data_IF_457310987655
#
_entry.id   IF_457310987655
#
_cell.length_a   1.000
_cell.length_b   1.000
_cell.length_c   1.000
_cell.angle_alpha   90.00
_cell.angle_beta   90.00
_cell.angle_gamma   90.00
#
_symmetry.space_group_name_H-M   'P 1'
#
loop_
_entity.id
_entity.type
_entity.pdbx_description
1 polymer ?
#
# COMPACT_ATOMS: atom_id res chain seq x y z
N UNK A 1 14.85 -4.42 35.82
CA UNK A 1 14.90 -5.13 34.74
C UNK A 1 13.71 -5.84 34.32
N UNK A 2 12.73 -5.89 35.01
CA UNK A 2 11.21 -5.37 34.70
C UNK A 2 10.71 -3.65 33.82
N UNK A 3 11.75 -2.67 34.69
CA UNK A 3 11.24 -1.00 34.45
C UNK A 3 12.19 -1.31 33.10
N UNK A 4 13.06 -1.24 32.97
CA UNK A 4 13.63 -1.44 31.91
C UNK A 4 12.81 -1.65 30.62
N UNK A 5 12.50 -3.49 30.53
CA UNK A 5 12.05 -3.13 29.62
C UNK A 5 10.14 -2.79 28.98
N UNK A 6 9.90 -2.54 29.92
CA UNK A 6 8.71 -1.01 30.30
C UNK A 6 8.89 0.53 29.40
N UNK A 7 10.06 0.49 29.57
CA UNK A 7 10.56 1.81 28.75
C UNK A 7 10.88 1.54 27.79
N UNK A 8 11.55 0.75 27.00
CA UNK A 8 12.16 0.36 25.74
C UNK A 8 10.22 0.08 25.08
N UNK A 9 9.49 -0.66 25.88
CA UNK A 9 8.60 -1.00 24.57
C UNK A 9 7.67 0.38 24.49
N UNK A 10 7.55 1.15 25.69
CA UNK A 10 6.91 2.64 25.33
C UNK A 10 7.71 3.64 24.37
N UNK A 11 9.19 3.30 24.17
CA UNK A 11 9.77 4.24 23.33
C UNK A 11 9.58 4.16 21.69
N UNK A 12 9.50 2.60 21.87
CA UNK A 12 9.09 1.73 20.60
C UNK A 12 7.56 2.05 19.75
N UNK A 13 6.43 2.44 20.63
CA UNK A 13 5.42 2.66 20.59
C UNK A 13 5.34 3.90 20.32
N UNK A 14 5.81 5.36 20.85
CA UNK A 14 6.08 6.29 20.85
C UNK A 14 6.95 6.53 18.94
N UNK A 15 7.59 6.04 18.66
CA UNK A 15 8.19 6.06 17.45
C UNK A 15 7.33 5.77 16.21
N UNK A 16 6.40 3.86 16.33
CA UNK A 16 5.39 3.86 15.64
C UNK A 16 4.33 4.81 15.58
N UNK A 17 4.30 6.00 16.30
CA UNK A 17 3.32 6.23 16.45
C UNK A 17 3.63 7.70 15.64
N UNK A 18 5.14 8.20 15.75
CA UNK A 18 5.31 8.91 15.17
C UNK A 18 5.39 9.15 13.81
N UNK A 19 6.17 7.68 13.39
CA UNK A 19 6.58 7.83 12.33
C UNK A 19 4.69 7.37 11.38
N UNK A 20 3.95 6.67 11.81
CA UNK A 20 2.31 6.74 11.27
C UNK A 20 1.95 8.05 10.61
N UNK A 21 2.31 9.70 11.90
CA UNK A 21 1.37 10.75 11.97
C UNK A 21 2.48 11.58 10.52
N UNK A 22 3.39 11.24 10.87
CA UNK A 22 4.76 11.50 9.55
C UNK A 22 4.47 11.35 8.00
N UNK A 23 3.98 9.47 8.33
CA UNK A 23 3.42 9.00 6.83
C UNK A 23 1.94 9.13 6.43
N UNK A 24 0.96 9.65 7.26
CA UNK A 24 0.04 10.62 7.16
C UNK A 24 -0.43 11.70 6.34
N UNK A 25 1.03 12.73 7.14
CA UNK A 25 1.22 14.03 6.95
C UNK A 25 1.88 14.25 5.64
N UNK A 26 2.99 12.87 4.97
CA UNK A 26 2.80 12.74 3.28
C UNK A 26 1.86 12.79 2.38
N UNK A 27 0.82 11.72 2.82
CA UNK A 27 0.07 11.26 2.08
C UNK A 27 -1.21 12.41 1.89
N UNK A 28 -1.42 13.49 3.19
CA UNK A 28 -2.02 14.81 3.11
C UNK A 28 -1.62 15.44 1.97
N UNK A 29 -0.20 16.05 1.93
CA UNK A 29 0.37 16.90 1.22
C UNK A 29 0.30 16.26 0.08
N UNK A 30 1.04 15.04 -0.56
CA UNK A 30 0.59 14.32 -2.02
C UNK A 30 -0.69 14.78 -2.66
N UNK A 31 -1.66 14.16 -1.88
CA UNK A 31 -3.13 14.00 -1.93
C UNK A 31 -3.54 15.69 -2.47
N UNK A 32 -2.96 16.87 -1.99
CA UNK A 32 -3.36 17.83 -1.76
C UNK A 32 -2.70 18.14 -3.30
N UNK A 33 -1.40 18.52 -3.39
CA UNK A 33 -0.49 18.36 -4.84
C UNK A 33 -1.51 17.87 -5.94
N UNK A 34 -1.48 16.78 -6.24
CA UNK A 34 -2.43 15.48 -7.16
C UNK A 34 -3.61 16.51 -7.42
N UNK A 35 -4.23 16.82 -6.19
CA UNK A 35 -5.41 17.65 -6.18
C UNK A 35 -5.32 19.05 -7.17
N UNK A 36 -4.50 19.90 -7.16
CA UNK A 36 -3.80 21.36 -7.20
C UNK A 36 -3.62 21.20 -8.73
N UNK A 37 -2.81 20.35 -9.14
CA UNK A 37 -2.72 19.89 -10.62
C UNK A 37 -3.73 18.96 -11.29
N UNK A 38 -4.57 18.30 -10.66
CA UNK A 38 -5.96 17.50 -11.56
C UNK A 38 -6.84 18.79 -11.60
N UNK A 39 -6.72 19.67 -10.67
CA UNK A 39 -7.69 20.93 -10.91
C UNK A 39 -6.90 22.25 -11.79
N UNK A 40 -5.49 21.95 -12.28
CA UNK A 40 -4.88 23.26 -13.43
C UNK A 40 -5.04 22.45 -14.46
N UNK A 41 -5.39 21.28 -14.60
CA UNK A 41 -5.71 19.95 -16.04
C UNK A 41 -6.79 20.71 -16.51
N UNK A 42 -8.02 20.33 -15.09
CA UNK A 42 -9.41 20.50 -15.53
C UNK A 42 -9.49 22.09 -16.33
N UNK A 43 -8.99 23.02 -15.64
CA UNK A 43 -9.28 24.23 -16.17
C UNK A 43 -9.05 24.53 -17.43
N UNK A 44 -7.86 24.44 -17.71
CA UNK A 44 -7.06 23.96 -19.33
C UNK A 44 -7.95 23.00 -20.47
N UNK A 45 -7.86 22.02 -20.25
CA UNK A 45 -8.35 20.96 -21.02
C UNK A 45 -10.22 21.17 -21.02
N UNK A 46 -10.63 21.10 -22.65
CA UNK A 46 -11.77 21.72 -22.82
C UNK A 46 -12.37 20.15 -23.71
N UNK A 47 -12.05 19.34 -23.14
CA UNK A 47 -12.45 18.17 -23.69
C UNK A 47 -11.41 17.22 -25.18
N UNK A 48 -10.63 18.24 -25.81
CA UNK A 48 -10.12 17.48 -26.70
C UNK A 48 -8.31 18.54 -26.46
N UNK A 49 -7.65 17.71 -27.10
CA UNK A 49 -6.06 18.18 -27.61
C UNK A 49 -6.31 19.51 -28.57
N UNK A 50 -6.95 19.21 -28.90
CA UNK A 50 -7.49 20.02 -30.31
C UNK A 50 -7.58 21.44 -30.00
N UNK A 51 -7.57 21.88 -29.21
CA UNK A 51 -8.03 23.16 -28.14
C UNK A 51 -6.69 23.44 -27.57
N UNK A 52 -5.53 22.34 -27.16
CA UNK A 52 -4.27 22.75 -26.61
C UNK A 52 -3.63 24.13 -27.43
N UNK A 53 -3.30 25.27 -26.53
CA UNK A 53 -2.28 25.82 -27.11
C UNK A 53 -0.85 25.89 -26.57
N UNK A 54 0.15 25.72 -27.59
CA UNK A 54 1.65 25.73 -27.53
C UNK A 54 1.84 27.34 -27.91
N UNK A 55 3.17 27.09 -27.08
CA UNK A 55 4.14 28.31 -27.12
C UNK A 55 4.88 29.12 -28.47
N UNK A 56 4.92 28.19 -29.03
CA UNK A 56 5.94 27.84 -29.95
C UNK A 56 4.89 27.23 -31.54
N UNK A 57 4.40 27.46 -32.40
CA UNK A 57 3.58 26.93 -33.54
C UNK A 57 3.91 25.88 -34.11
N UNK A 58 5.25 25.41 -34.35
CA UNK A 58 6.35 24.40 -34.97
C UNK A 58 6.26 23.37 -33.85
N UNK A 59 5.92 23.21 -32.65
CA UNK A 59 5.98 22.19 -31.73
C UNK A 59 4.61 21.68 -31.84
N UNK A 60 3.43 22.76 -31.52
CA UNK A 60 2.08 22.24 -32.18
C UNK A 60 1.61 21.38 -32.85
N UNK A 61 2.75 21.49 -34.29
CA UNK A 61 1.91 21.01 -35.70
C UNK A 61 2.86 19.52 -35.61
N UNK A 62 4.19 19.67 -35.20
CA UNK A 62 4.75 18.69 -34.69
C UNK A 62 3.83 17.22 -33.94
N UNK A 63 3.52 18.41 -32.61
CA UNK A 63 2.90 17.41 -31.90
C UNK A 63 1.52 16.42 -32.26
N UNK A 64 0.59 17.29 -32.88
CA UNK A 64 -0.71 17.25 -33.43
C UNK A 64 -0.34 16.21 -35.02
N UNK A 65 1.00 16.07 -35.44
CA UNK A 65 1.22 15.32 -36.13
C UNK A 65 2.00 13.82 -35.89
N UNK A 66 2.30 13.88 -35.18
CA UNK A 66 2.96 12.61 -34.23
C UNK A 66 1.87 11.82 -33.56
N UNK A 67 0.89 12.60 -32.96
CA UNK A 67 -0.40 12.07 -32.78
C UNK A 67 -1.84 11.65 -33.48
N UNK A 68 -1.29 12.83 -34.80
CA UNK A 68 -1.98 11.87 -35.82
C UNK A 68 -3.80 11.36 -35.85
N UNK A 69 -3.70 10.23 -36.27
CA UNK A 69 -5.46 9.83 -35.89
C UNK A 69 -5.56 9.08 -34.85
N UNK A 70 -4.93 8.92 -33.44
CA UNK A 70 -4.80 8.72 -32.14
C UNK A 70 -4.78 9.94 -31.95
N UNK A 71 -6.04 11.08 -31.83
CA UNK A 71 -6.46 12.08 -31.27
C UNK A 71 -7.41 11.74 -30.20
N UNK A 72 -7.88 10.93 -30.82
CA UNK A 72 -9.51 10.37 -29.76
C UNK A 72 -8.72 9.54 -28.68
N UNK A 73 -7.84 9.00 -28.56
CA UNK A 73 -7.64 7.93 -28.21
C UNK A 73 -6.94 8.61 -26.67
N UNK A 74 -5.72 9.43 -27.20
CA UNK A 74 -5.24 11.21 -26.18
C UNK A 74 -6.03 11.96 -25.27
N UNK A 75 -6.90 11.80 -26.43
CA UNK A 75 -8.16 12.22 -25.27
C UNK A 75 -8.89 11.72 -24.46
N UNK A 76 -9.14 10.37 -24.76
CA UNK A 76 -9.37 9.54 -24.22
C UNK A 76 -8.97 9.09 -22.91
N UNK A 77 -7.46 9.14 -23.12
CA UNK A 77 -6.75 9.04 -21.66
C UNK A 77 -6.26 10.17 -21.24
N UNK A 78 -6.23 11.19 -21.53
CA UNK A 78 -6.57 12.85 -20.51
C UNK A 78 -7.66 12.38 -19.80
N UNK A 79 -8.97 12.11 -20.31
CA UNK A 79 -10.49 11.92 -20.03
C UNK A 79 -9.78 10.80 -18.45
N UNK A 80 -9.43 9.72 -18.51
CA UNK A 80 -8.97 9.29 -17.25
C UNK A 80 -8.11 9.01 -16.91
N UNK A 81 -7.23 9.91 -17.12
CA UNK A 81 -6.62 10.52 -16.13
C UNK A 81 -6.61 11.43 -14.95
N UNK A 82 -7.54 12.30 -15.62
CA UNK A 82 -8.75 13.66 -14.74
C UNK A 82 -9.36 13.02 -13.90
N UNK A 83 -10.00 11.81 -14.40
CA UNK A 83 -10.99 11.21 -13.82
C UNK A 83 -10.52 10.09 -12.53
N UNK A 84 -9.56 9.13 -12.56
CA UNK A 84 -8.96 8.43 -12.09
C UNK A 84 -7.55 9.34 -10.86
N UNK A 85 -6.91 10.47 -11.73
CA UNK A 85 -5.61 10.63 -11.09
C UNK A 85 -4.57 10.04 -12.06
N UNK A 86 -4.95 8.62 -12.58
CA UNK A 86 -3.73 8.52 -13.25
C UNK A 86 -4.29 7.43 -14.83
N UNK A 87 -3.96 7.47 -15.50
CA UNK A 87 -3.77 7.12 -16.84
C UNK A 87 -2.99 5.49 -17.05
N UNK A 88 -3.35 4.52 -16.91
CA UNK A 88 -2.76 3.23 -17.42
C UNK A 88 -3.42 2.58 -18.69
N UNK A 89 -2.86 1.62 -19.47
CA UNK A 89 -3.77 0.59 -20.39
C UNK A 89 -4.86 0.02 -19.79
N UNK A 90 -4.67 -0.46 -18.65
CA UNK A 90 -5.49 -1.41 -18.27
C UNK A 90 -6.89 -0.31 -17.88
N UNK A 91 -6.43 0.81 -16.69
CA UNK A 91 -7.92 1.80 -16.55
C UNK A 91 -8.54 2.55 -17.41
N UNK A 92 -7.84 2.77 -19.19
CA UNK A 92 -8.41 2.81 -19.98
C UNK A 92 -9.47 1.96 -20.37
N UNK A 93 -9.32 0.20 -20.21
CA UNK A 93 -9.86 -0.53 -20.96
C UNK A 93 -11.10 -1.13 -19.62
N UNK A 94 -10.66 -0.97 -18.29
CA UNK A 94 -11.65 -0.80 -17.31
C UNK A 94 -13.07 0.32 -17.31
N UNK A 95 -12.16 1.38 -17.84
CA UNK A 95 -13.08 2.52 -18.02
C UNK A 95 -13.88 2.49 -19.20
N UNK A 96 -13.45 1.79 -20.39
CA UNK A 96 -14.01 1.82 -21.66
C UNK A 96 -15.29 0.59 -21.24
N UNK A 97 -15.58 -0.28 -20.63
CA UNK A 97 -16.36 -1.47 -20.28
C UNK A 97 -17.69 -0.28 -19.80
N UNK A 98 -17.12 0.82 -18.72
CA UNK A 98 -17.98 1.63 -18.25
C UNK A 98 -17.81 1.48 -16.64
N UNK A 99 -16.88 0.77 -16.47
CA UNK A 99 -16.58 0.53 -14.83
C UNK A 99 -16.06 2.19 -14.38
N UNK A 100 -16.75 1.78 -13.36
CA UNK A 100 -16.37 4.30 -12.70
C UNK A 100 -15.03 3.82 -12.34
N UNK A 101 -14.26 4.47 -12.45
CA UNK A 101 -12.99 4.86 -11.96
C UNK A 101 -12.43 5.50 -11.31
N UNK A 102 -13.20 6.31 -10.60
CA UNK A 102 -13.38 7.80 -10.00
C UNK A 102 -12.28 7.66 -8.39
N UNK A 103 -11.26 8.21 -8.70
CA UNK A 103 -10.03 8.33 -7.63
C UNK A 103 -9.55 7.11 -8.24
N UNK A 104 -9.59 6.41 -8.63
CA UNK A 104 -8.46 4.68 -8.80
C UNK A 104 -6.76 4.83 -8.58
N UNK A 105 -6.65 6.05 -8.85
CA UNK A 105 -4.81 6.51 -8.46
C UNK A 105 -4.41 6.78 -7.62
N UNK A 106 -5.49 7.05 -6.20
CA UNK A 106 -5.81 7.83 -5.08
C UNK A 106 -5.04 6.59 -4.79
N UNK A 107 -4.01 5.54 -3.85
CA UNK A 107 -3.07 5.11 -3.21
C UNK A 107 -2.98 5.47 -1.87
N UNK A 108 -3.65 5.62 -0.56
CA UNK A 108 -3.31 5.70 0.88
C UNK A 108 -1.77 4.71 0.89
N UNK A 109 -0.48 5.39 1.17
CA UNK A 109 0.67 4.31 1.07
C UNK A 109 0.67 4.19 2.94
N UNK A 110 0.02 5.22 3.28
CA UNK A 110 0.29 5.48 5.03
C UNK A 110 0.03 3.72 5.84
N UNK A 111 -1.16 3.42 5.47
CA UNK A 111 -1.76 2.67 6.00
C UNK A 111 -0.64 0.81 5.85
N UNK A 112 -0.11 0.83 4.42
CA UNK A 112 0.74 -0.49 3.92
C UNK A 112 2.04 -0.41 4.59
N UNK A 113 2.67 0.92 4.62
CA UNK A 113 3.90 1.25 5.58
C UNK A 113 4.05 1.06 6.67
N UNK A 114 3.06 1.03 7.37
CA UNK A 114 2.90 1.29 8.80
C UNK A 114 2.26 -0.24 8.98
N UNK A 115 1.91 -1.03 8.59
CA UNK A 115 2.11 -2.81 8.31
C UNK A 115 2.90 -3.22 8.13
N UNK A 116 3.75 -2.52 7.49
CA UNK A 116 4.75 -3.41 7.05
C UNK A 116 5.70 -3.68 7.88
N UNK A 117 6.41 -2.13 8.40
CA UNK A 117 7.88 -1.67 8.54
C UNK A 117 7.81 -1.65 10.08
N UNK A 118 6.83 -0.90 10.84
CA UNK A 118 7.09 -0.96 11.86
C UNK A 118 6.67 -2.44 12.57
N UNK A 119 5.65 -3.63 12.08
CA UNK A 119 5.49 -4.69 12.55
C UNK A 119 6.76 -5.69 11.99
N UNK A 120 7.17 -5.41 10.86
CA UNK A 120 8.35 -6.58 10.57
C UNK A 120 9.78 -6.06 11.80
N UNK A 121 10.15 -4.67 12.02
CA UNK A 121 11.23 -4.49 12.93
C UNK A 121 10.37 -4.98 14.50
N UNK A 122 8.93 -4.74 14.68
CA UNK A 122 8.86 -5.42 16.26
C UNK A 122 8.63 -6.93 16.10
N UNK A 123 8.51 -7.60 15.30
CA UNK A 123 8.39 -9.39 14.69
C UNK A 123 10.19 -9.78 15.13
N UNK A 124 10.66 -8.68 14.57
CA UNK A 124 12.02 -9.02 14.67
C UNK A 124 12.27 -9.05 16.16
N UNK A 125 12.61 -7.93 16.92
CA UNK A 125 12.71 -7.57 17.91
C UNK A 125 12.52 -8.73 18.54
N UNK A 126 10.90 -8.73 18.77
CA UNK A 126 10.15 -10.54 19.41
C UNK A 126 11.00 -11.51 19.25
N UNK A 127 11.40 -11.94 17.96
CA UNK A 127 12.30 -12.81 17.95
C UNK A 127 13.23 -13.20 18.70
N UNK A 128 14.24 -12.08 18.25
CA UNK A 128 15.02 -11.84 19.04
C UNK A 128 15.50 -11.85 20.22
N UNK A 129 14.77 -11.21 21.17
CA UNK A 129 14.32 -11.77 22.61
C UNK A 129 13.64 -13.49 22.98
N UNK A 130 12.57 -13.59 22.08
CA UNK A 130 12.78 -15.07 22.07
C UNK A 130 13.87 -15.96 22.09
N UNK A 131 14.78 -15.90 21.20
CA UNK A 131 15.29 -16.91 20.50
C UNK A 131 16.59 -16.58 21.81
N UNK A 132 16.82 -15.89 22.58
CA UNK A 132 17.96 -15.30 23.77
C UNK A 132 17.01 -16.30 25.11
N UNK A 133 15.71 -15.68 25.39
CA UNK A 133 15.38 -15.74 26.62
C UNK A 133 14.50 -17.42 26.86
N UNK A 134 14.28 -18.06 25.39
CA UNK A 134 13.32 -19.28 25.69
C UNK A 134 14.21 -20.58 24.68
N UNK A 135 15.36 -20.79 25.06
CA UNK A 135 16.28 -21.82 23.83
C UNK A 135 15.17 -23.54 23.73
N UNK A 136 14.88 -23.78 25.05
CA UNK A 136 13.95 -24.77 24.95
C UNK A 136 12.58 -24.27 24.10
N UNK A 137 12.36 -23.59 23.66
CA UNK A 137 11.04 -23.22 22.88
C UNK A 137 10.94 -23.96 21.43
N UNK A 138 10.19 -25.51 21.64
CA UNK A 138 9.93 -26.00 20.33
C UNK A 138 10.66 -25.18 18.37
N UNK A 139 11.08 -26.18 17.99
CA UNK A 139 11.40 -25.82 16.96
C UNK A 139 10.54 -24.84 15.99
N UNK A 140 8.72 -26.02 16.31
CA UNK A 140 7.98 -25.53 15.37
C UNK A 140 7.70 -23.78 15.64
N UNK A 141 7.98 -23.59 16.77
CA UNK A 141 7.35 -22.27 17.12
C UNK A 141 8.73 -21.11 16.77
N UNK A 142 9.75 -21.27 16.56
CA UNK A 142 10.53 -20.59 15.71
C UNK A 142 10.46 -20.69 13.90
N UNK A 143 9.96 -21.65 13.20
CA UNK A 143 9.63 -21.80 12.08
C UNK A 143 8.21 -21.25 11.70
N UNK A 144 6.99 -21.12 12.57
CA UNK A 144 6.35 -20.47 12.83
C UNK A 144 6.79 -18.35 12.78
N UNK A 145 7.69 -18.32 13.85
CA UNK A 145 7.77 -16.47 13.93
C UNK A 145 8.66 -16.31 12.74
N UNK A 146 9.53 -17.51 12.06
CA UNK A 146 11.03 -16.83 10.97
C UNK A 146 9.97 -16.77 9.55
N UNK A 147 8.92 -17.26 9.41
CA UNK A 147 8.24 -17.47 7.77
C UNK A 147 7.67 -16.46 7.59
N UNK A 148 6.32 -15.25 8.83
CA UNK A 148 5.69 -14.60 8.39
C UNK A 148 7.02 -13.03 8.50
N UNK A 149 8.17 -13.20 8.87
CA UNK A 149 9.14 -11.78 9.18
C UNK A 149 10.11 -12.13 7.65
N UNK A 150 10.25 -13.17 7.13
CA UNK A 150 10.27 -13.52 5.77
C UNK A 150 9.37 -13.24 4.54
N UNK A 151 8.14 -13.37 4.96
CA UNK A 151 7.26 -12.74 4.04
C UNK A 151 7.30 -11.62 3.94
N UNK A 152 7.11 -10.62 4.94
CA UNK A 152 7.15 -9.04 4.93
C UNK A 152 8.51 -9.12 4.46
N UNK A 153 9.48 -9.36 4.40
CA UNK A 153 10.62 -8.79 3.67
C UNK A 153 10.91 -9.17 2.39
N UNK A 154 10.32 -10.42 1.54
CA UNK A 154 10.16 -10.75 0.28
C UNK A 154 9.35 -9.67 -0.13
N UNK A 155 8.13 -9.19 0.64
CA UNK A 155 7.06 -8.27 -0.04
C UNK A 155 7.89 -6.67 0.00
N UNK A 156 8.77 -6.77 0.79
CA UNK A 156 9.44 -5.01 1.01
C UNK A 156 10.18 -5.16 -0.21
N UNK A 157 10.86 -6.53 -0.20
CA UNK A 157 11.76 -6.69 -1.19
C UNK A 157 11.36 -6.19 -2.56
N UNK A 158 10.12 -7.27 -3.04
CA UNK A 158 9.19 -6.95 -4.14
C UNK A 158 8.80 -5.39 -4.71
N UNK A 159 7.84 -4.44 -3.41
CA UNK A 159 7.70 -3.33 -3.16
C UNK A 159 8.66 -2.58 -3.97
N UNK A 160 10.07 -2.37 -3.17
CA UNK A 160 10.95 -1.84 -3.52
C UNK A 160 11.87 -2.08 -5.11
N UNK A 161 11.35 -2.85 -6.13
CA UNK A 161 11.68 -3.84 -7.18
C UNK A 161 10.61 -2.63 -7.96
N UNK A 162 9.41 -3.16 -7.88
CA UNK A 162 8.14 -2.89 -8.48
C UNK A 162 8.71 -1.75 -9.30
N UNK A 163 7.40 -1.44 -10.44
CA UNK A 163 7.15 -0.23 -10.85
C UNK A 163 6.34 0.52 -10.13
N UNK A 164 6.47 2.04 -9.97
CA UNK A 164 5.41 2.94 -9.57
C UNK A 164 3.73 2.08 -9.85
N UNK A 165 3.63 1.79 -10.42
CA UNK A 165 1.95 1.63 -10.87
C UNK A 165 1.63 0.02 -10.36
N UNK A 166 2.56 -0.62 -9.76
CA UNK A 166 2.70 -1.78 -9.66
C UNK A 166 2.56 -1.94 -7.72
N UNK A 167 3.35 -1.30 -7.54
CA UNK A 167 3.73 -0.61 -6.14
C UNK A 167 2.07 0.15 -5.15
N UNK A 168 1.67 1.02 -6.17
CA UNK A 168 0.69 1.27 -6.19
C UNK A 168 -0.73 0.64 -6.29
N UNK A 169 -0.51 -0.54 -7.28
CA UNK A 169 -1.53 -1.51 -6.74
C UNK A 169 -1.38 -2.58 -5.80
N UNK A 170 -0.27 -3.21 -5.47
CA UNK A 170 0.45 -3.78 -4.11
C UNK A 170 -0.06 -3.47 -2.95
N UNK A 171 -0.11 -1.93 -2.75
CA UNK A 171 -0.33 -0.93 -1.49
C UNK A 171 -2.04 -0.67 -1.29
N UNK A 172 -2.62 -0.87 -2.17
CA UNK A 172 -4.26 -0.83 -2.51
C UNK A 172 -4.48 -2.09 -1.84
N UNK A 173 -4.08 -3.13 -2.86
CA UNK A 173 -4.27 -4.50 -2.27
C UNK A 173 -4.55 -4.43 -0.69
N UNK A 174 -3.33 -4.21 -0.40
CA UNK A 174 -2.82 -4.75 0.68
C UNK A 174 -3.45 -3.45 2.17
N UNK A 175 -3.94 -2.82 1.93
CA UNK A 175 -4.68 -1.57 2.60
C UNK A 175 -6.16 -2.17 2.60
N UNK A 176 -7.00 -2.58 2.03
CA UNK A 176 -8.11 -4.01 1.44
C UNK A 176 -7.83 -5.02 2.97
N UNK A 177 -6.73 -5.60 2.96
CA UNK A 177 -5.85 -6.91 3.26
C UNK A 177 -6.33 -6.78 4.84
N UNK A 178 -5.65 -5.39 4.94
CA UNK A 178 -5.38 -5.10 6.15
C UNK A 178 -6.66 -4.62 7.18
N UNK A 179 -7.60 -4.28 6.21
CA UNK A 179 -9.47 -4.01 6.49
C UNK A 179 -9.94 -4.92 6.93
N UNK A 180 -9.23 -6.24 5.93
CA UNK A 180 -10.46 -7.56 6.47
C UNK A 180 -10.21 -8.03 7.45
N UNK A 181 -8.56 -7.71 7.71
CA UNK A 181 -8.11 -8.75 8.85
C UNK A 181 -8.50 -8.26 10.52
N UNK A 182 -8.45 -6.46 10.35
CA UNK A 182 -8.92 -5.73 11.23
C UNK A 182 -10.49 -5.86 11.57
N UNK A 183 -11.28 -6.24 10.40
CA UNK A 183 -12.31 -6.46 10.48
C UNK A 183 -13.17 -7.54 11.21
N UNK A 184 -12.42 -8.80 10.67
CA UNK A 184 -12.62 -10.30 11.38
C UNK A 184 -11.61 -10.40 12.46
N UNK A 185 -10.56 -10.26 12.99
CA UNK A 185 -9.65 -10.29 14.07
C UNK A 185 -10.06 -9.64 14.83
N UNK A 186 -10.84 -8.62 15.23
CA UNK A 186 -11.13 -7.26 16.22
C UNK A 186 -12.43 -8.17 17.36
N UNK A 187 -13.30 -8.80 16.31
CA UNK A 187 -14.47 -8.97 17.09
C UNK A 187 -14.35 -10.67 17.65
N UNK A 188 -13.44 -11.12 16.96
CA UNK A 188 -12.95 -12.58 17.67
C UNK A 188 -11.80 -12.67 19.08
N UNK A 189 -11.55 -11.36 19.04
CA UNK A 189 -10.54 -11.00 20.59
C UNK A 189 -11.46 -10.53 21.09
N UNK A 190 -12.50 -9.36 20.81
CA UNK A 190 -13.04 -8.82 21.96
C UNK A 190 -14.58 -9.62 22.91
N UNK A 191 -14.94 -10.51 21.92
CA UNK A 191 -15.92 -12.07 22.04
C UNK A 191 -14.94 -12.96 23.34
N UNK A 192 -13.70 -12.88 23.32
CA UNK A 192 -13.24 -14.05 24.10
C UNK A 192 -12.62 -13.73 25.31
N UNK A 193 -12.59 -14.06 26.64
CA UNK A 193 -12.59 -13.33 27.74
C UNK A 193 -10.78 -13.44 28.10
N UNK A 194 -9.69 -12.36 28.04
CA UNK A 194 -9.22 -12.32 27.81
C UNK A 194 -8.28 -12.97 29.67
N UNK A 195 -7.78 -14.53 29.57
CA UNK A 195 -6.86 -14.95 30.56
C UNK A 195 -5.58 -14.35 29.98
N UNK A 196 -4.82 -13.82 30.30
CA UNK A 196 -3.70 -12.98 30.08
C UNK A 196 -2.70 -13.91 29.68
N UNK A 197 -2.65 -15.06 29.97
CA UNK A 197 -1.31 -15.96 29.49
C UNK A 197 -1.38 -16.91 28.20
N UNK A 198 -3.00 -16.75 27.45
CA UNK A 198 -3.14 -17.09 26.71
C UNK A 198 -3.14 -16.25 25.49
N UNK A 199 -3.45 -15.03 25.78
CA UNK A 199 -3.65 -13.58 24.22
C UNK A 199 -2.57 -13.73 23.52
N UNK A 200 -1.12 -13.67 24.39
CA UNK A 200 -0.14 -13.74 23.47
C UNK A 200 0.39 -14.63 22.18
N UNK A 201 0.02 -15.96 22.88
CA UNK A 201 0.36 -17.18 21.79
C UNK A 201 -0.63 -17.10 20.58
N UNK A 202 -1.86 -16.45 20.71
CA UNK A 202 -3.05 -16.10 19.96
C UNK A 202 -2.72 -15.40 19.11
N UNK A 203 -2.60 -13.87 19.53
CA UNK A 203 -1.91 -12.62 18.45
C UNK A 203 -0.75 -13.70 17.73
N UNK A 204 0.45 -13.98 18.15
CA UNK A 204 0.90 -14.62 17.34
C UNK A 204 0.39 -15.69 15.91
N UNK A 205 -0.33 -16.47 16.45
CA UNK A 205 -0.71 -17.55 15.48
C UNK A 205 -2.10 -16.67 14.41
N UNK A 206 -2.81 -15.33 14.68
CA UNK A 206 -3.77 -14.88 13.50
C UNK A 206 -2.89 -13.86 12.79
N UNK A 207 -1.60 -12.97 13.22
CA UNK A 207 -0.55 -12.11 12.66
C UNK A 207 0.10 -13.34 11.78
N UNK A 208 0.59 -14.72 12.20
CA UNK A 208 0.88 -15.76 11.25
C UNK A 208 0.20 -15.82 9.75
N UNK A 209 -0.99 -16.09 10.17
CA UNK A 209 -2.11 -16.45 9.35
C UNK A 209 -2.48 -15.17 7.64
N UNK A 210 -2.49 -14.37 9.00
CA UNK A 210 -2.49 -12.71 7.89
C UNK A 210 -2.17 -12.68 7.04
N UNK A 211 -0.44 -12.57 7.07
CA UNK A 211 0.84 -12.44 6.66
C UNK A 211 1.04 -13.36 5.57
N UNK A 212 0.97 -14.85 5.90
CA UNK A 212 0.57 -15.85 5.00
C UNK A 212 -0.23 -15.72 3.83
N UNK A 213 -1.05 -14.91 4.15
CA UNK A 213 -2.33 -14.87 3.21
C UNK A 213 -2.18 -13.47 1.86
N UNK A 214 -1.52 -12.69 3.08
CA UNK A 214 -1.31 -11.45 2.20
C UNK A 214 -0.01 -11.57 0.99
N UNK A 215 1.01 -12.54 1.73
CA UNK A 215 2.02 -12.67 0.86
C UNK A 215 1.78 -14.02 -0.31
N UNK A 216 0.73 -14.67 -0.02
CA UNK A 216 0.28 -15.53 -1.14
C UNK A 216 -0.71 -14.84 -2.12
N UNK A 217 -1.51 -13.88 -1.72
CA UNK A 217 -2.15 -13.20 -2.97
C UNK A 217 -1.46 -12.39 -3.86
N UNK A 218 -0.77 -11.56 -2.97
CA UNK A 218 0.41 -10.95 -3.98
C UNK A 218 0.78 -10.96 -4.82
N UNK A 219 1.82 -12.36 -4.26
CA UNK A 219 2.57 -13.62 -5.30
C UNK A 219 1.61 -13.93 -6.16
N UNK A 220 0.93 -14.32 -6.15
CA UNK A 220 -0.44 -15.22 -7.05
C UNK A 220 -0.67 -13.97 -8.14
N UNK A 221 -1.35 -12.91 -7.68
CA UNK A 221 -1.42 -11.68 -8.17
C UNK A 221 -0.10 -10.74 -9.51
N UNK A 222 1.12 -10.90 -8.88
CA UNK A 222 2.09 -10.72 -9.58
C UNK A 222 2.52 -11.47 -11.14
N UNK A 223 1.87 -13.24 -10.40
CA UNK A 223 2.16 -14.23 -11.26
C UNK A 223 1.08 -13.95 -12.86
N UNK A 224 0.13 -13.39 -12.39
CA UNK A 224 -1.07 -13.42 -13.71
C UNK A 224 -0.92 -12.27 -14.71
N UNK A 225 -0.40 -11.33 -14.52
CA UNK A 225 0.15 -10.26 -15.35
C UNK A 225 1.21 -11.19 -16.34
#
# INVERSE_FOLDING_TARGET
>A
KSDDLNLAEQRLLLLIAASFFYLMEVDRVNGQSRAEEAMQLRRGFRGSIAHATCSKLDDAERIHAEIGAQTEDVDYAIQVLLTAGMSTPTLRDVAREGVGILDAGHAEIAVPFLALIPFTAMSIFSFCIDFEYLPQAAWVYYMLQVYPILCRVALLVVISRSATDERCFIMKMMTKLVAIYLAVICPILVRRDPTPSHLSSYLSVHIYIYVCICVHICVSMIKSE
#
